data_IF_303917389943
#
_entry.id   IF_303917389943
#
_cell.length_a   1.000
_cell.length_b   1.000
_cell.length_c   1.000
_cell.angle_alpha   90.00
_cell.angle_beta   90.00
_cell.angle_gamma   90.00
#
_symmetry.space_group_name_H-M   'P 1'
#
loop_
_entity.id
_entity.type
_entity.pdbx_description
1 polymer ?
#
# COMPACT_ATOMS: atom_id res chain seq x y z
N UNK A 1 -8.08 25.06 -52.27
CA UNK A 1 -6.35 24.49 -52.55
C UNK A 1 -5.48 24.68 -51.61
N UNK A 2 -5.80 24.30 -50.98
CA UNK A 2 -4.28 24.61 -49.69
C UNK A 2 -3.83 23.48 -49.38
N UNK A 3 -2.40 23.15 -49.65
CA UNK A 3 -1.53 21.60 -49.40
C UNK A 3 -1.23 21.89 -48.13
N UNK A 4 -1.76 20.62 -47.76
CA UNK A 4 -1.25 20.10 -46.36
C UNK A 4 0.30 19.39 -46.03
N UNK A 5 1.48 19.88 -45.62
CA UNK A 5 2.08 19.34 -45.92
C UNK A 5 2.68 18.54 -44.24
N UNK A 6 2.67 17.31 -44.44
CA UNK A 6 3.04 15.98 -43.57
C UNK A 6 4.64 15.76 -43.28
N UNK A 7 4.67 16.34 -41.97
CA UNK A 7 6.44 16.76 -41.59
C UNK A 7 6.50 14.90 -40.66
N UNK A 8 6.86 14.03 -41.40
CA UNK A 8 7.35 12.64 -40.91
C UNK A 8 8.81 12.84 -40.30
N UNK A 9 8.38 12.78 -38.60
CA UNK A 9 9.59 13.01 -37.35
C UNK A 9 10.31 10.89 -37.79
N UNK A 10 11.19 10.64 -39.02
CA UNK A 10 11.87 9.43 -38.92
C UNK A 10 12.47 9.19 -37.73
N UNK A 11 12.02 8.13 -36.41
CA UNK A 11 13.01 7.45 -35.13
C UNK A 11 13.65 6.23 -36.68
N UNK A 12 14.65 5.89 -36.67
CA UNK A 12 15.67 5.12 -36.84
C UNK A 12 15.92 4.47 -35.37
N UNK A 13 15.40 2.86 -35.54
CA UNK A 13 16.12 1.85 -34.30
C UNK A 13 17.22 1.43 -34.59
N UNK A 14 18.30 1.87 -33.62
CA UNK A 14 19.72 0.98 -33.12
C UNK A 14 19.18 0.09 -32.93
N UNK A 15 19.37 -0.61 -33.33
CA UNK A 15 19.43 -2.33 -32.62
C UNK A 15 20.67 -2.28 -31.46
N UNK A 16 20.46 -2.47 -30.22
CA UNK A 16 21.09 -2.75 -29.25
C UNK A 16 20.91 -4.17 -29.01
N UNK A 17 22.33 -4.73 -29.01
CA UNK A 17 22.19 -6.49 -28.69
C UNK A 17 21.77 -6.79 -26.85
N UNK A 18 21.14 -7.92 -26.31
CA UNK A 18 20.76 -7.63 -25.07
C UNK A 18 21.81 -8.27 -24.16
N UNK A 19 22.44 -7.41 -23.45
CA UNK A 19 23.20 -7.37 -22.26
C UNK A 19 22.66 -8.06 -21.29
N UNK A 20 22.29 -9.60 -21.23
CA UNK A 20 21.76 -10.14 -19.91
C UNK A 20 22.79 -9.78 -19.13
N UNK A 21 22.25 -9.56 -18.07
CA UNK A 21 22.83 -9.39 -16.44
C UNK A 21 21.66 -9.13 -15.75
N UNK A 22 21.44 -9.96 -14.91
CA UNK A 22 19.93 -9.48 -13.43
C UNK A 22 20.73 -8.54 -12.65
N UNK A 23 19.53 -7.41 -12.71
CA UNK A 23 19.92 -5.92 -12.06
C UNK A 23 19.75 -6.80 -10.49
N UNK A 24 21.24 -6.24 -9.56
CA UNK A 24 21.05 -6.73 -8.71
C UNK A 24 20.52 -5.47 -8.37
N UNK A 25 19.05 -5.57 -7.57
CA UNK A 25 18.38 -4.38 -6.23
C UNK A 25 19.60 -3.56 -5.79
N UNK A 26 20.41 -2.25 -5.88
CA UNK A 26 21.03 -2.28 -4.56
C UNK A 26 20.58 -2.15 -3.60
N UNK A 27 21.26 -2.44 -2.82
CA UNK A 27 21.04 -1.65 -1.01
C UNK A 27 20.94 -0.48 -0.59
N UNK A 28 19.77 -0.95 -0.10
CA UNK A 28 19.10 0.89 0.16
C UNK A 28 20.61 1.12 0.96
N UNK A 29 20.87 2.96 1.24
CA UNK A 29 22.10 2.89 1.18
C UNK A 29 21.30 3.70 2.99
N UNK A 30 22.49 2.88 4.00
CA UNK A 30 22.37 3.62 5.10
C UNK A 30 21.92 5.10 5.96
N UNK A 31 20.70 4.74 6.26
CA UNK A 31 20.45 5.64 7.11
C UNK A 31 21.02 6.91 7.82
N UNK A 32 21.61 7.61 7.37
CA UNK A 32 21.62 9.09 8.44
C UNK A 32 20.88 9.47 9.56
N UNK A 33 21.12 8.94 10.43
CA UNK A 33 19.82 9.00 11.51
C UNK A 33 19.89 10.76 11.54
N UNK A 34 19.31 11.69 11.30
CA UNK A 34 18.84 12.55 11.51
C UNK A 34 18.66 12.93 13.53
N UNK A 35 18.78 13.46 14.13
CA UNK A 35 18.60 13.62 15.13
C UNK A 35 16.85 13.87 15.55
N UNK A 36 16.35 13.24 16.07
CA UNK A 36 15.38 13.41 16.62
C UNK A 36 14.13 13.28 16.15
N UNK A 37 13.78 12.03 15.94
CA UNK A 37 12.83 11.10 15.54
C UNK A 37 12.79 9.63 16.09
N UNK A 38 12.87 9.52 17.35
CA UNK A 38 12.48 8.25 17.79
C UNK A 38 11.44 7.75 17.36
N UNK A 39 10.89 7.35 16.45
CA UNK A 39 9.72 6.86 16.16
C UNK A 39 10.19 5.12 15.95
N UNK A 40 10.70 4.83 17.20
CA UNK A 40 9.87 3.83 17.95
C UNK A 40 8.16 3.66 18.02
N UNK A 41 7.73 2.98 17.53
CA UNK A 41 6.05 2.84 17.56
C UNK A 41 5.68 3.25 19.24
N UNK A 42 5.67 3.86 19.39
CA UNK A 42 4.86 4.68 20.92
C UNK A 42 3.40 4.32 19.81
N UNK A 43 2.83 3.37 20.30
CA UNK A 43 1.49 3.61 20.81
C UNK A 43 1.09 5.23 21.42
N UNK A 44 0.42 6.23 20.24
CA UNK A 44 -0.09 7.40 19.89
C UNK A 44 -1.18 7.11 20.59
N UNK A 45 -0.89 7.80 21.80
CA UNK A 45 -2.51 7.48 23.49
C UNK A 45 -2.69 9.12 22.32
N UNK A 46 -4.10 8.49 22.07
CA UNK A 46 -5.07 9.93 20.68
C UNK A 46 -4.92 10.43 22.04
N UNK A 47 -5.02 12.02 21.96
CA UNK A 47 -6.02 12.91 22.19
C UNK A 47 -7.09 12.89 22.80
N UNK A 48 -7.81 13.27 24.45
CA UNK A 48 -8.92 13.50 24.42
C UNK A 48 -10.14 13.81 23.42
N UNK A 49 -9.45 14.72 22.55
CA UNK A 49 -10.45 15.67 21.71
C UNK A 49 -10.64 14.67 20.37
N UNK A 50 -9.40 14.02 19.56
CA UNK A 50 -9.40 12.67 18.87
C UNK A 50 -10.70 12.14 18.88
N UNK A 51 -10.51 11.01 20.09
CA UNK A 51 -11.74 10.42 20.76
C UNK A 51 -12.92 10.82 20.67
N UNK A 52 -13.40 12.00 21.33
CA UNK A 52 -14.52 12.46 21.28
C UNK A 52 -14.90 12.56 19.35
N UNK A 53 -13.94 13.20 18.73
CA UNK A 53 -14.13 13.49 17.27
C UNK A 53 -14.72 12.26 16.37
N UNK A 54 -14.05 10.81 17.26
CA UNK A 54 -14.11 10.15 16.52
C UNK A 54 -15.74 9.08 16.96
N UNK A 55 -15.84 9.35 18.16
CA UNK A 55 -17.53 8.75 18.99
C UNK A 55 -18.60 9.60 18.21
N UNK A 56 -18.12 10.72 17.91
CA UNK A 56 -19.36 12.15 17.20
C UNK A 56 -18.95 11.53 15.44
N UNK A 57 -18.30 11.65 14.85
CA UNK A 57 -18.13 11.73 13.70
C UNK A 57 -17.95 10.06 12.63
N UNK A 58 -17.07 9.32 13.80
CA UNK A 58 -16.59 8.22 12.71
C UNK A 58 -17.27 6.59 12.03
N UNK A 59 -18.44 6.88 12.46
CA UNK A 59 -19.37 6.06 12.28
C UNK A 59 -20.21 6.77 10.61
N UNK A 60 -20.64 7.96 10.92
CA UNK A 60 -20.71 8.68 9.50
C UNK A 60 -20.04 8.90 8.52
N UNK A 61 -18.56 9.11 8.89
CA UNK A 61 -17.50 9.42 7.93
C UNK A 61 -17.23 7.69 7.30
N UNK A 62 -17.06 6.35 8.47
CA UNK A 62 -16.72 5.40 7.90
C UNK A 62 -17.92 4.64 6.65
N UNK A 63 -19.39 5.31 7.11
CA UNK A 63 -20.12 4.85 6.00
C UNK A 63 -20.08 5.57 4.76
N UNK A 64 -19.60 7.17 4.80
CA UNK A 64 -19.01 7.80 3.59
C UNK A 64 -18.34 6.85 2.85
N UNK A 65 -17.13 6.83 3.82
CA UNK A 65 -15.70 6.11 3.03
C UNK A 65 -16.35 4.63 2.14
N UNK A 66 -16.93 3.98 2.88
CA UNK A 66 -17.07 2.44 2.43
C UNK A 66 -17.87 2.76 0.92
N UNK A 67 -19.02 3.71 1.49
CA UNK A 67 -19.77 4.03 0.00
C UNK A 67 -18.82 4.16 -1.00
N UNK A 68 -17.86 4.58 -1.16
CA UNK A 68 -17.04 5.20 -2.40
C UNK A 68 -15.57 3.90 -2.57
N UNK A 69 -15.93 2.81 -2.24
CA UNK A 69 -14.88 2.11 -2.43
C UNK A 69 -15.30 1.51 -3.68
N UNK A 70 -16.05 1.46 -4.77
CA UNK A 70 -16.66 0.87 -5.96
C UNK A 70 -15.83 1.57 -6.85
N UNK A 71 -15.78 2.73 -6.45
CA UNK A 71 -15.87 3.46 -7.58
C UNK A 71 -14.12 4.36 -7.73
N UNK A 72 -13.35 3.42 -6.61
CA UNK A 72 -11.78 3.75 -7.02
C UNK A 72 -11.14 1.94 -6.57
N UNK A 73 -12.09 1.43 -6.59
CA UNK A 73 -11.03 -0.17 -6.96
C UNK A 73 -11.28 -0.16 -8.37
N UNK A 74 -9.90 -0.15 -9.03
CA UNK A 74 -9.28 -0.79 -10.25
C UNK A 74 -10.00 -2.05 -10.34
N UNK A 75 -10.80 -2.23 -11.65
CA UNK A 75 -11.30 -3.19 -12.33
C UNK A 75 -10.05 -4.22 -12.81
N UNK A 76 -9.78 -5.01 -13.04
CA UNK A 76 -8.89 -5.67 -14.13
C UNK A 76 -7.45 -5.06 -14.68
N UNK A 77 -6.77 -4.27 -13.36
CA UNK A 77 -5.69 -3.19 -13.89
C UNK A 77 -4.93 -3.79 -14.82
N UNK A 78 -4.54 -5.41 -14.71
CA UNK A 78 -3.53 -5.73 -16.11
C UNK A 78 -4.05 -6.34 -17.62
N UNK A 79 -5.75 -6.56 -17.43
CA UNK A 79 -6.37 -7.22 -18.62
C UNK A 79 -6.12 -6.14 -20.13
N UNK A 80 -5.36 -5.17 -19.65
CA UNK A 80 -4.97 -4.10 -20.82
C UNK A 80 -3.47 -3.94 -21.32
N UNK A 81 -2.25 -4.48 -20.14
CA UNK A 81 -1.10 -4.66 -20.14
C UNK A 81 -0.75 -5.67 -21.49
N UNK A 82 -0.08 -4.82 -21.97
CA UNK A 82 0.77 -5.93 -22.96
C UNK A 82 1.79 -6.43 -22.81
N UNK A 83 2.68 -5.51 -21.78
CA UNK A 83 4.12 -5.89 -21.17
C UNK A 83 4.24 -5.99 -19.43
N UNK A 84 3.00 -5.52 -18.99
CA UNK A 84 3.18 -5.92 -17.72
C UNK A 84 2.25 -6.94 -16.61
N UNK A 85 3.46 -8.01 -16.20
CA UNK A 85 2.41 -9.05 -15.21
C UNK A 85 1.54 -8.57 -14.39
N UNK A 86 1.19 -9.90 -13.76
CA UNK A 86 0.91 -10.12 -11.84
C UNK A 86 2.07 -9.90 -11.11
N UNK A 87 3.16 -10.90 -11.96
CA UNK A 87 4.47 -11.01 -11.36
C UNK A 87 5.00 -10.38 -11.40
N UNK A 88 5.08 -8.83 -12.30
CA UNK A 88 6.51 -7.80 -12.36
C UNK A 88 5.49 -6.52 -11.16
N UNK A 89 4.27 -6.40 -11.00
CA UNK A 89 3.59 -5.72 -10.44
C UNK A 89 3.75 -6.19 -8.85
N UNK A 90 4.17 -7.84 -8.99
CA UNK A 90 4.25 -7.91 -7.38
C UNK A 90 5.30 -7.57 -6.78
N UNK A 91 6.09 -7.53 -7.68
CA UNK A 91 8.07 -7.33 -7.07
C UNK A 91 8.04 -5.87 -7.57
N UNK A 92 7.10 -5.10 -7.93
CA UNK A 92 7.34 -3.56 -7.85
C UNK A 92 6.78 -3.53 -6.58
N UNK A 93 5.16 -3.71 -6.14
CA UNK A 93 5.26 -3.23 -4.69
C UNK A 93 5.58 -3.67 -4.01
N UNK A 94 6.27 -5.38 -4.22
CA UNK A 94 7.00 -5.57 -2.46
C UNK A 94 8.65 -4.62 -2.63
N UNK A 95 9.12 -3.88 -3.39
CA UNK A 95 10.37 -3.32 -3.27
C UNK A 95 9.65 -1.80 -2.92
N UNK A 96 8.35 -1.51 -3.16
CA UNK A 96 7.67 -0.28 -2.43
C UNK A 96 7.47 -0.08 -1.38
N UNK A 97 7.22 -1.18 -0.71
CA UNK A 97 7.35 -1.63 0.50
C UNK A 97 8.24 -1.32 1.57
N UNK A 98 9.44 -1.66 1.30
CA UNK A 98 10.92 -0.97 1.98
C UNK A 98 11.43 -0.12 1.53
N UNK A 99 10.86 1.03 0.05
CA UNK A 99 10.84 2.19 -0.32
C UNK A 99 10.22 3.29 0.79
N UNK A 100 8.74 3.31 1.03
CA UNK A 100 7.65 3.60 1.77
C UNK A 100 8.73 3.96 3.25
N UNK A 101 8.98 2.70 3.93
CA UNK A 101 9.67 2.82 5.16
C UNK A 101 11.04 3.42 4.97
N UNK A 102 12.06 3.39 4.08
CA UNK A 102 13.03 4.21 3.75
C UNK A 102 12.56 5.40 4.13
N UNK A 103 11.63 6.24 3.71
CA UNK A 103 11.61 7.09 3.47
C UNK A 103 10.67 7.87 5.20
N UNK A 104 10.24 6.70 6.00
CA UNK A 104 9.68 7.11 6.72
C UNK A 104 8.09 7.69 6.37
N UNK A 105 7.69 7.58 5.40
CA UNK A 105 6.41 7.64 4.90
C UNK A 105 5.07 6.26 5.75
N UNK A 106 3.89 7.09 5.57
CA UNK A 106 2.80 6.45 6.44
C UNK A 106 2.35 5.01 5.87
N UNK A 107 1.54 4.16 6.20
CA UNK A 107 1.18 3.40 5.34
C UNK A 107 -0.30 3.91 4.60
N UNK A 108 -0.87 5.31 4.91
CA UNK A 108 -1.89 5.69 3.99
C UNK A 108 -1.14 6.13 2.74
N UNK A 109 0.25 6.40 2.75
CA UNK A 109 0.93 6.84 1.45
C UNK A 109 1.17 5.45 0.67
N UNK A 110 1.46 4.62 1.01
CA UNK A 110 1.35 3.41 0.37
C UNK A 110 0.56 2.49 -0.17
N UNK A 111 -0.24 2.60 0.81
CA UNK A 111 -1.92 2.21 0.03
C UNK A 111 -2.35 3.26 -0.71
N UNK A 112 -2.58 4.74 -0.95
CA UNK A 112 -2.89 5.61 -2.54
C UNK A 112 -1.86 5.19 -3.27
N UNK A 113 -0.51 5.00 -2.87
CA UNK A 113 0.66 4.59 -4.07
C UNK A 113 -0.08 3.43 -5.11
N UNK A 114 -0.44 2.14 -4.37
CA UNK A 114 -0.97 0.87 -5.35
C UNK A 114 -2.16 1.41 -5.84
N UNK A 115 -2.78 1.84 -4.93
CA UNK A 115 -4.00 2.29 -5.95
C UNK A 115 -4.05 3.14 -6.96
N UNK A 116 -3.07 3.85 -6.70
CA UNK A 116 -2.96 5.03 -7.69
C UNK A 116 -2.30 4.66 -8.56
N UNK A 117 -1.47 3.63 -9.10
CA UNK A 117 -1.01 2.10 -9.78
C UNK A 117 -1.57 1.69 -10.89
N UNK A 118 -2.32 0.83 -9.63
CA UNK A 118 -3.32 0.19 -10.54
C UNK A 118 -4.48 0.74 -10.75
N UNK A 119 -5.08 1.76 -10.26
CA UNK A 119 -6.37 2.37 -11.70
C UNK A 119 -5.38 2.69 -12.91
N UNK A 120 -4.44 3.59 -12.53
CA UNK A 120 -3.52 3.88 -14.11
C UNK A 120 -3.43 2.56 -14.74
N UNK A 121 -2.95 1.82 -14.82
CA UNK A 121 -2.55 0.24 -14.92
C UNK A 121 -4.08 0.15 -15.89
N UNK A 122 -5.37 0.25 -14.89
CA UNK A 122 -6.35 -0.36 -15.48
C UNK A 122 -6.86 0.57 -17.24
N UNK A 123 -6.50 1.84 -17.29
CA UNK A 123 -6.44 2.91 -18.31
C UNK A 123 -5.48 3.15 -19.31
N UNK A 124 -4.39 2.70 -18.92
CA UNK A 124 -3.55 3.05 -19.26
C UNK A 124 -2.37 1.89 -19.74
N UNK A 125 -2.09 1.29 -21.04
CA UNK A 125 -0.73 0.90 -21.36
C UNK A 125 0.56 1.00 -21.07
N UNK A 126 1.72 0.28 -20.67
CA UNK A 126 2.47 1.00 -19.86
C UNK A 126 3.52 0.03 -20.46
N UNK A 127 4.72 0.42 -21.05
CA UNK A 127 5.86 -0.33 -21.37
C UNK A 127 6.32 -0.52 -20.07
N UNK A 128 7.19 -2.14 -20.43
CA UNK A 128 7.96 -2.60 -19.00
C UNK A 128 8.98 -1.91 -18.66
N UNK A 129 10.15 -1.39 -19.59
CA UNK A 129 11.00 0.06 -18.70
C UNK A 129 10.45 1.01 -18.33
N UNK A 130 9.05 1.57 -18.24
CA UNK A 130 8.26 2.46 -17.89
C UNK A 130 7.81 2.44 -16.64
N UNK A 131 7.88 0.78 -16.15
CA UNK A 131 7.11 0.63 -15.27
C UNK A 131 7.95 0.47 -13.89
N UNK A 132 8.94 1.21 -13.24
CA UNK A 132 9.59 1.29 -12.00
C UNK A 132 9.39 3.17 -11.66
N UNK A 133 9.31 3.65 -12.92
CA UNK A 133 8.92 5.33 -13.28
C UNK A 133 7.78 5.52 -12.54
N UNK A 134 6.75 4.43 -12.66
CA UNK A 134 5.46 4.70 -12.89
C UNK A 134 5.17 4.57 -11.21
N UNK A 135 5.93 3.29 -10.51
CA UNK A 135 5.60 3.53 -9.25
C UNK A 135 6.37 4.27 -8.38
N UNK A 136 7.57 4.99 -8.94
CA UNK A 136 7.45 6.24 -8.04
C UNK A 136 6.99 7.50 -8.31
N UNK A 137 6.30 7.15 -9.33
CA UNK A 137 5.40 8.34 -9.69
C UNK A 137 4.33 8.50 -9.13
N UNK A 138 3.54 7.04 -8.37
CA UNK A 138 2.47 6.92 -8.03
C UNK A 138 2.68 7.20 -6.25
N UNK A 139 4.41 6.97 -6.31
CA UNK A 139 4.78 6.98 -4.46
C UNK A 139 4.59 8.69 -4.36
N UNK A 140 5.68 9.00 -5.10
CA UNK A 140 5.41 11.01 -5.34
C UNK A 140 4.46 11.63 -5.11
N UNK A 141 2.80 11.20 -5.92
CA UNK A 141 1.98 11.52 -6.10
C UNK A 141 1.13 11.26 -4.29
N UNK A 142 0.92 10.21 -4.43
CA UNK A 142 0.58 9.69 -2.74
C UNK A 142 1.46 10.16 -1.47
N UNK A 143 2.75 10.66 -1.75
CA UNK A 143 3.60 11.51 -0.33
C UNK A 143 2.78 12.45 -0.68
N UNK A 144 2.79 13.64 -1.77
CA UNK A 144 2.46 14.94 -1.63
C UNK A 144 0.81 14.82 -1.22
N UNK A 145 0.12 13.98 -1.50
CA UNK A 145 -1.58 14.44 -0.59
C UNK A 145 -0.74 13.76 0.76
N UNK A 146 -0.75 13.50 1.55
CA UNK A 146 -1.10 12.71 2.74
C UNK A 146 0.03 13.68 3.24
N UNK A 147 1.40 13.14 3.16
CA UNK A 147 2.86 13.53 3.69
C UNK A 147 2.95 14.79 4.20
N UNK A 148 3.54 15.71 5.53
CA UNK A 148 3.80 16.85 5.51
C UNK A 148 5.23 16.90 5.02
N UNK A 149 5.91 16.51 4.61
CA UNK A 149 7.54 16.09 4.23
C UNK A 149 7.77 15.79 3.26
N UNK A 150 7.20 15.43 1.56
CA UNK A 150 7.01 13.98 1.12
C UNK A 150 8.47 14.32 0.67
N UNK A 151 8.98 13.00 -0.13
CA UNK A 151 10.49 13.04 -0.33
C UNK A 151 10.72 13.59 -2.12
N UNK A 152 11.89 14.26 -2.23
CA UNK A 152 12.48 15.04 -2.96
C UNK A 152 12.41 13.90 -4.41
N UNK A 153 12.03 14.87 -5.56
CA UNK A 153 12.49 14.24 -6.74
C UNK A 153 13.60 13.46 -6.93
N UNK A 154 15.37 14.39 -6.49
CA UNK A 154 15.92 13.76 -6.38
C UNK A 154 16.06 12.58 -5.74
N UNK A 155 15.90 12.46 -4.27
CA UNK A 155 16.13 11.56 -3.73
C UNK A 155 14.90 10.06 -4.27
N UNK A 156 13.88 10.45 -4.76
CA UNK A 156 13.05 9.24 -5.49
C UNK A 156 13.72 8.65 -6.39
N UNK A 157 14.75 9.23 -7.48
CA UNK A 157 15.44 8.60 -9.00
C UNK A 157 16.33 8.02 -8.22
N UNK A 158 16.90 8.74 -7.43
CA UNK A 158 18.34 8.13 -6.57
C UNK A 158 17.86 6.53 -6.92
N UNK A 159 17.27 5.86 -6.14
CA UNK A 159 16.42 4.37 -5.91
C UNK A 159 16.54 4.65 -7.49
N UNK A 160 16.31 4.93 -8.70
CA UNK A 160 15.95 4.07 -9.85
C UNK A 160 17.87 3.78 -10.69
N UNK A 161 18.56 4.20 -9.89
CA UNK A 161 20.13 4.14 -10.05
C UNK A 161 20.51 4.88 -11.52
N UNK A 162 19.95 6.15 -11.67
CA UNK A 162 20.02 6.94 -12.72
C UNK A 162 19.14 6.52 -13.91
N UNK A 163 18.45 5.34 -13.87
CA UNK A 163 17.34 4.80 -14.74
C UNK A 163 16.48 6.22 -15.97
N UNK A 164 16.28 6.95 -14.90
CA UNK A 164 15.56 8.25 -15.46
C UNK A 164 16.05 10.02 -15.44
N UNK A 165 15.08 10.66 -15.66
CA UNK A 165 15.56 12.12 -15.68
C UNK A 165 14.41 12.72 -14.94
N UNK A 166 14.63 13.80 -14.00
CA UNK A 166 13.33 14.78 -13.17
C UNK A 166 12.45 15.16 -14.29
N UNK A 167 12.79 15.48 -15.75
CA UNK A 167 11.83 15.78 -16.74
C UNK A 167 11.05 14.53 -16.75
N UNK A 168 11.19 13.40 -16.89
CA UNK A 168 10.76 11.93 -17.09
C UNK A 168 9.84 11.86 -15.73
N UNK A 169 9.99 12.44 -14.78
CA UNK A 169 8.99 11.90 -13.42
C UNK A 169 8.04 13.11 -13.70
N UNK A 170 8.58 14.47 -14.12
CA UNK A 170 7.58 15.31 -13.69
C UNK A 170 6.38 14.86 -14.61
N UNK A 171 6.69 14.79 -15.83
CA UNK A 171 5.78 14.54 -17.16
C UNK A 171 5.06 13.33 -17.14
N UNK A 172 5.41 12.41 -16.36
CA UNK A 172 4.90 11.13 -16.45
C UNK A 172 3.98 11.81 -14.79
N UNK A 173 3.96 12.75 -13.64
CA UNK A 173 3.25 12.69 -12.72
C UNK A 173 2.06 13.41 -13.54
N UNK A 174 1.95 14.53 -14.25
CA UNK A 174 1.26 15.02 -14.73
C UNK A 174 0.32 14.19 -15.42
N UNK A 175 0.63 12.90 -16.22
CA UNK A 175 0.16 12.39 -17.33
C UNK A 175 -0.96 11.34 -16.29
N UNK A 176 -0.61 10.87 -15.20
CA UNK A 176 -1.01 10.00 -13.71
C UNK A 176 -2.19 11.16 -13.13
N UNK A 177 -1.81 12.25 -12.70
CA UNK A 177 -3.26 13.24 -12.12
C UNK A 177 -4.09 13.31 -13.75
N UNK A 178 -3.64 13.43 -14.49
CA UNK A 178 -4.84 13.89 -15.93
C UNK A 178 -5.68 12.70 -15.99
N UNK A 179 -5.14 11.78 -16.07
CA UNK A 179 -5.60 10.20 -16.31
C UNK A 179 -6.89 9.94 -15.08
N UNK A 180 -6.24 10.01 -13.77
CA UNK A 180 -7.50 9.73 -13.05
C UNK A 180 -7.62 11.19 -12.46
N UNK A 181 -7.92 12.28 -13.47
CA UNK A 181 -8.58 13.04 -13.15
C UNK A 181 -8.40 14.12 -11.77
N UNK A 182 -6.86 13.70 -11.27
CA UNK A 182 -7.29 14.15 -10.42
C UNK A 182 -8.07 13.84 -8.26
N UNK A 183 -9.06 12.61 -9.02
CA UNK A 183 -9.64 12.11 -8.14
C UNK A 183 -8.27 10.80 -7.07
N UNK A 184 -7.24 11.64 -6.13
CA UNK A 184 -6.55 10.87 -5.55
C UNK A 184 -7.11 10.28 -4.12
N UNK A 185 -8.45 11.04 -3.73
CA UNK A 185 -9.01 10.68 -2.38
C UNK A 185 -9.85 9.05 -2.32
N UNK A 186 -8.89 7.88 -2.91
CA UNK A 186 -9.59 6.71 -2.59
C UNK A 186 -9.52 6.23 -0.93
N UNK A 187 -10.56 5.31 -0.50
CA UNK A 187 -10.52 4.67 0.72
C UNK A 187 -9.55 3.92 0.67
N UNK A 188 -9.11 3.48 1.69
CA UNK A 188 -7.64 2.59 2.06
C UNK A 188 -7.66 1.72 3.12
N UNK A 189 -6.89 0.61 3.03
CA UNK A 189 -6.75 -0.04 4.01
C UNK A 189 -6.64 0.18 5.12
N UNK A 190 -5.49 1.41 5.21
CA UNK A 190 -5.19 1.60 6.31
C UNK A 190 -6.03 2.80 7.07
N UNK A 191 -7.06 3.53 6.31
CA UNK A 191 -8.03 4.20 7.03
C UNK A 191 -9.32 3.20 7.42
N UNK A 192 -9.77 2.23 6.75
CA UNK A 192 -10.72 1.47 7.79
C UNK A 192 -9.93 0.21 8.81
N UNK A 193 -8.41 0.28 8.86
CA UNK A 193 -7.84 -0.53 9.85
C UNK A 193 -7.89 0.70 11.28
N UNK A 194 -7.72 1.31 11.24
CA UNK A 194 -7.76 2.79 11.91
C UNK A 194 -9.32 2.58 12.85
N UNK A 195 -10.04 2.85 11.65
CA UNK A 195 -11.68 3.42 12.69
C UNK A 195 -11.83 1.23 12.80
N UNK A 196 -11.61 0.46 12.63
CA UNK A 196 -11.97 -0.95 13.14
C UNK A 196 -10.93 -0.45 14.79
N UNK A 197 -9.82 -0.35 14.83
CA UNK A 197 -9.44 0.07 15.94
C UNK A 197 -9.73 1.13 16.21
N UNK A 198 -10.03 2.05 16.41
CA UNK A 198 -10.74 2.65 17.27
C UNK A 198 -12.04 2.22 17.98
N UNK A 199 -12.63 1.39 16.48
CA UNK A 199 -13.90 0.58 17.17
C UNK A 199 -13.85 -0.03 18.56
N UNK A 200 -12.46 -1.21 17.97
CA UNK A 200 -11.94 -1.99 19.31
C UNK A 200 -11.68 -1.36 20.60
N UNK A 201 -11.14 -0.16 20.63
CA UNK A 201 -10.61 0.28 21.61
C UNK A 201 -11.88 1.30 22.61
N UNK A 202 -13.15 1.61 21.65
CA UNK A 202 -14.18 1.98 22.48
C UNK A 202 -15.39 0.74 23.00
N UNK A 203 -14.89 -0.47 22.37
CA UNK A 203 -15.83 -1.97 23.05
C UNK A 203 -15.30 -1.83 24.88
N UNK A 204 -16.69 -2.48 25.50
CA UNK A 204 -17.10 -2.80 26.87
C UNK A 204 -15.84 -3.33 27.64
N UNK A 205 -14.62 -2.75 27.80
CA UNK A 205 -13.73 -3.85 28.59
C UNK A 205 -12.81 -4.03 27.37
N UNK A 206 -12.49 -2.93 26.62
CA UNK A 206 -11.21 -3.44 26.10
C UNK A 206 -9.74 -3.35 26.75
N UNK A 207 -8.99 -4.28 25.98
CA UNK A 207 -7.47 -4.46 26.26
C UNK A 207 -6.65 -3.49 25.49
N UNK A 208 -6.72 -2.52 25.49
CA UNK A 208 -5.58 -1.56 24.57
C UNK A 208 -4.23 -2.71 24.29
N UNK A 209 -3.86 -2.77 25.11
CA UNK A 209 -2.47 -3.86 24.61
C UNK A 209 -2.62 -4.96 23.41
N UNK A 210 -3.74 -5.52 23.67
CA UNK A 210 -4.14 -6.29 22.83
C UNK A 210 -4.35 -5.98 21.93
N UNK A 211 -5.32 -4.60 21.20
CA UNK A 211 -5.55 -3.49 20.29
C UNK A 211 -4.59 -3.60 19.36
N UNK A 212 -3.37 -2.65 19.88
CA UNK A 212 -2.35 -2.32 19.32
C UNK A 212 -1.75 -3.52 19.03
N UNK A 213 -1.27 -4.45 19.74
CA UNK A 213 -0.70 -5.38 18.66
C UNK A 213 -1.51 -6.18 17.49
N UNK A 214 -3.08 -6.60 18.02
CA UNK A 214 -3.40 -6.71 16.92
C UNK A 214 -3.47 -5.44 15.33
N UNK A 215 -3.49 -4.46 15.87
CA UNK A 215 -3.41 -3.56 14.95
C UNK A 215 -1.76 -3.17 14.28
N UNK A 216 -0.85 -3.72 14.44
CA UNK A 216 0.39 -4.07 14.26
C UNK A 216 0.60 -4.62 13.37
N UNK A 217 -0.17 -6.11 13.82
CA UNK A 217 0.35 -7.54 12.92
C UNK A 217 -0.79 -7.24 11.63
N UNK A 218 -1.87 -6.83 11.86
CA UNK A 218 -3.08 -6.61 10.58
C UNK A 218 -2.38 -5.49 10.11
N UNK A 219 -1.67 -4.50 10.34
CA UNK A 219 -0.89 -3.38 9.30
C UNK A 219 -0.06 -4.76 8.65
N UNK A 220 1.14 -5.25 9.25
CA UNK A 220 1.98 -6.20 8.18
C UNK A 220 1.19 -6.94 7.35
N UNK A 221 0.30 -7.79 7.76
CA UNK A 221 -0.66 -8.34 6.78
C UNK A 221 -0.91 -7.73 5.29
N UNK A 222 -1.79 -6.65 5.32
CA UNK A 222 -2.24 -6.34 5.05
C UNK A 222 -1.48 -4.79 4.19
N UNK A 223 -0.06 -4.62 4.60
CA UNK A 223 1.37 -4.56 3.53
C UNK A 223 1.25 -5.98 2.71
N UNK A 224 1.24 -7.24 2.76
CA UNK A 224 1.65 -7.98 2.56
C UNK A 224 0.69 -7.98 1.16
N UNK A 225 -0.64 -8.45 1.55
CA UNK A 225 -1.82 -7.91 1.02
C UNK A 225 -1.83 -7.11 -0.38
N UNK A 226 -0.97 -5.98 -0.02
CA UNK A 226 -0.87 -5.36 -1.21
C UNK A 226 -0.27 -5.46 -2.18
N UNK A 227 0.89 -6.12 -2.13
CA UNK A 227 1.72 -6.86 -3.09
C UNK A 227 1.45 -7.94 -4.14
N UNK A 228 0.62 -9.14 -3.64
CA UNK A 228 -0.31 -9.98 -4.23
C UNK A 228 -1.52 -9.96 -5.12
N UNK A 229 -1.50 -9.67 -6.42
CA UNK A 229 -2.43 -9.67 -7.21
C UNK A 229 -4.12 -10.22 -6.90
N UNK A 230 -3.78 -11.37 -6.19
CA UNK A 230 -5.21 -12.05 -5.49
C UNK A 230 -5.91 -10.85 -4.74
N UNK A 231 -5.77 -10.10 -4.51
CA UNK A 231 -6.20 -9.32 -3.34
C UNK A 231 -6.81 -8.13 -4.18
N UNK A 232 -6.66 -7.86 -4.90
CA UNK A 232 -7.42 -6.56 -5.75
C UNK A 232 -8.53 -6.84 -5.91
N UNK A 233 -9.28 -7.25 -5.84
CA UNK A 233 -10.38 -7.63 -5.71
C UNK A 233 -11.63 -7.40 -4.94
N UNK A 234 -10.45 -7.43 -3.83
CA UNK A 234 -11.29 -7.13 -2.32
C UNK A 234 -11.29 -5.34 -2.26
N UNK A 235 -12.70 -5.56 -1.22
CA UNK A 235 -12.62 -3.99 -0.96
C UNK A 235 -11.69 -3.96 0.29
N UNK A 236 -11.06 -2.35 0.26
CA UNK A 236 -10.26 -1.98 1.55
C UNK A 236 -10.96 -2.30 2.94
N UNK A 237 -12.16 -2.22 2.98
CA UNK A 237 -12.75 -2.18 4.15
C UNK A 237 -12.88 -3.53 4.72
N UNK A 238 -13.15 -5.08 3.51
CA UNK A 238 -12.99 -6.34 3.82
C UNK A 238 -11.99 -6.19 3.99
N UNK A 239 -10.60 -6.15 3.34
CA UNK A 239 -8.86 -6.04 3.84
C UNK A 239 -8.90 -5.90 5.09
N UNK A 240 -9.47 -5.35 5.33
CA UNK A 240 -8.39 -4.20 6.96
C UNK A 240 -9.92 -5.27 7.89
N UNK A 241 -10.59 -5.75 8.22
CA UNK A 241 -11.23 -6.34 9.15
C UNK A 241 -10.98 -7.80 9.37
N UNK A 242 -10.95 -8.32 7.96
CA UNK A 242 -10.10 -9.64 7.70
C UNK A 242 -8.53 -9.56 8.12
N UNK A 243 -7.64 -8.92 7.94
CA UNK A 243 -6.49 -8.54 8.49
C UNK A 243 -6.64 -8.49 10.57
N UNK A 244 -7.60 -7.96 10.31
CA UNK A 244 -8.00 -7.66 12.11
C UNK A 244 -8.19 -9.00 12.50
N UNK A 245 -9.19 -9.35 12.12
CA UNK A 245 -9.98 -10.94 12.98
C UNK A 245 -8.34 -11.94 12.62
N UNK A 246 -7.43 -11.71 12.00
CA UNK A 246 -6.76 -12.48 11.37
C UNK A 246 -5.56 -12.22 12.34
N UNK A 247 -5.46 -11.22 12.64
CA UNK A 247 -4.24 -10.91 13.76
C UNK A 247 -5.31 -11.30 15.09
N UNK A 248 -5.93 -11.08 15.74
CA UNK A 248 -6.54 -11.38 16.52
C UNK A 248 -6.84 -12.87 16.94
N UNK A 249 -6.97 -14.08 15.63
CA UNK A 249 -6.95 -15.01 16.32
C UNK A 249 -5.47 -15.98 16.36
N UNK A 250 -4.65 -15.30 15.19
CA UNK A 250 -3.33 -15.96 15.58
C UNK A 250 -2.39 -15.70 16.62
N UNK A 251 -2.12 -14.02 17.26
CA UNK A 251 -2.39 -13.60 18.87
C UNK A 251 -2.63 -14.33 19.73
N UNK A 252 -4.02 -15.10 19.34
CA UNK A 252 -4.67 -15.55 20.85
C UNK A 252 -5.84 -14.49 21.82
N UNK A 253 -6.15 -13.69 21.40
CA UNK A 253 -6.62 -12.31 21.57
C UNK A 253 -7.65 -13.10 22.53
N UNK A 254 -8.22 -12.58 24.01
CA UNK A 254 -9.07 -12.64 24.99
C UNK A 254 -10.43 -12.02 24.06
N UNK A 255 -10.47 -11.10 23.76
CA UNK A 255 -11.23 -9.67 23.56
C UNK A 255 -11.01 -9.11 21.92
N UNK A 256 -10.88 -10.19 21.35
CA UNK A 256 -11.14 -9.89 19.65
C UNK A 256 -11.91 -8.85 18.95
N UNK A 257 -12.23 -8.44 18.17
CA UNK A 257 -13.04 -7.02 17.48
C UNK A 257 -13.96 -8.07 16.83
N UNK A 258 -15.42 -7.20 17.42
CA UNK A 258 -16.27 -8.04 16.79
C UNK A 258 -16.60 -7.85 15.18
N UNK A 259 -16.29 -8.54 14.45
CA UNK A 259 -16.45 -8.54 12.78
C UNK A 259 -17.62 -8.18 12.41
N UNK A 260 -18.90 -7.97 12.81
CA UNK A 260 -20.14 -7.82 12.33
C UNK A 260 -20.51 -6.34 12.38
N UNK A 261 -19.04 -5.42 13.17
CA UNK A 261 -19.19 -4.22 13.05
C UNK A 261 -18.46 -3.57 11.79
N UNK A 262 -18.06 -4.40 10.87
CA UNK A 262 -17.64 -4.18 9.05
C UNK A 262 -18.95 -4.35 8.24
N UNK A 263 -20.00 -5.19 9.26
CA UNK A 263 -21.43 -5.14 8.34
C UNK A 263 -21.20 -5.85 6.79
N UNK A 264 -20.20 -7.02 6.72
CA UNK A 264 -20.10 -7.73 5.90
C UNK A 264 -20.66 -9.28 6.51
N UNK A 265 -21.05 -9.91 5.56
CA UNK A 265 -21.49 -11.53 5.85
C UNK A 265 -20.30 -12.38 6.33
N UNK A 266 -20.69 -13.47 7.51
CA UNK A 266 -19.53 -13.92 8.18
C UNK A 266 -19.05 -14.85 7.14
N UNK A 267 -19.75 -15.33 6.36
CA UNK A 267 -18.98 -16.19 5.48
C UNK A 267 -17.61 -15.64 4.45
N UNK A 268 -18.13 -14.72 3.92
CA UNK A 268 -16.92 -13.18 3.45
C UNK A 268 -15.71 -13.02 4.00
N UNK A 269 -15.81 -12.63 5.27
CA UNK A 269 -15.10 -12.28 6.35
C UNK A 269 -14.14 -13.57 6.24
N UNK A 270 -14.49 -14.70 6.96
CA UNK A 270 -13.91 -16.22 6.62
C UNK A 270 -13.31 -16.43 5.40
N UNK A 271 -13.92 -16.27 4.44
CA UNK A 271 -13.08 -16.65 3.16
C UNK A 271 -11.89 -15.84 2.50
N UNK A 272 -12.12 -14.45 3.51
CA UNK A 272 -11.62 -13.25 3.00
C UNK A 272 -9.91 -13.59 3.90
N UNK A 273 -10.16 -14.16 5.10
CA UNK A 273 -9.26 -14.47 6.46
C UNK A 273 -8.00 -15.36 6.19
N UNK A 274 -9.08 -16.54 5.51
CA UNK A 274 -8.19 -17.70 4.67
C UNK A 274 -7.17 -17.46 4.00
N UNK A 275 -7.47 -16.99 2.59
CA UNK A 275 -6.99 -16.47 1.99
C UNK A 275 -5.62 -15.70 2.32
N UNK A 276 -5.87 -14.71 3.50
CA UNK A 276 -4.92 -13.98 4.39
C UNK A 276 -4.28 -14.71 4.95
N UNK A 277 -4.64 -15.62 5.59
CA UNK A 277 -4.09 -16.76 6.42
C UNK A 277 -2.92 -17.16 5.30
N UNK A 278 -3.03 -17.93 4.25
CA UNK A 278 -2.37 -18.32 3.38
C UNK A 278 -1.36 -17.42 3.03
N UNK A 279 -1.52 -16.31 2.55
CA UNK A 279 -0.53 -15.29 2.45
C UNK A 279 0.17 -14.86 3.60
N UNK A 280 -0.06 -15.16 4.54
CA UNK A 280 0.83 -15.11 5.66
C UNK A 280 2.16 -16.26 5.34
N UNK A 281 1.09 -17.48 5.37
CA UNK A 281 2.18 -18.68 5.75
C UNK A 281 3.21 -18.86 4.64
N UNK A 282 2.93 -18.17 2.84
CA UNK A 282 3.37 -17.87 2.21
C UNK A 282 4.71 -16.93 2.28
N UNK A 283 4.36 -16.63 3.30
CA UNK A 283 5.46 -15.09 3.09
C UNK A 283 5.95 -14.76 5.03
N UNK A 284 5.78 -16.34 5.93
CA UNK A 284 6.37 -16.18 7.04
C UNK A 284 8.06 -15.42 7.50
N UNK A 285 9.07 -15.80 6.30
CA UNK A 285 10.40 -14.59 6.53
C UNK A 285 10.26 -13.40 5.95
N UNK A 286 8.60 -12.84 5.39
CA UNK A 286 9.12 -11.33 5.53
C UNK A 286 8.56 -11.00 5.82
N UNK A 287 7.50 -11.55 6.46
CA UNK A 287 5.96 -10.41 7.60
C UNK A 287 7.03 -10.27 9.13
N UNK A 288 8.02 -11.10 9.82
CA UNK A 288 9.04 -10.48 11.10
C UNK A 288 9.62 -8.88 10.50
N UNK A 289 9.86 -8.77 9.40
CA UNK A 289 10.84 -7.69 8.63
C UNK A 289 9.80 -6.26 8.71
N UNK A 290 8.33 -6.96 8.36
CA UNK A 290 7.38 -5.92 8.78
C UNK A 290 6.91 -5.37 10.22
N UNK A 291 6.95 -6.06 10.95
CA UNK A 291 6.71 -6.39 12.26
C UNK A 291 7.43 -5.48 13.44
N UNK A 292 7.67 -4.87 14.51
CA UNK A 292 8.34 -4.88 15.56
C UNK A 292 8.55 -5.85 16.17
N UNK A 293 9.68 -5.68 16.61
CA UNK A 293 10.17 -7.45 18.02
C UNK A 293 9.36 -7.80 18.75
N UNK A 294 8.76 -6.45 19.38
CA UNK A 294 7.68 -6.77 20.08
C UNK A 294 6.37 -7.96 20.07
N UNK A 295 6.16 -7.65 19.04
CA UNK A 295 4.93 -8.03 17.95
C UNK A 295 5.38 -9.74 17.69
N UNK A 296 6.18 -9.87 16.95
CA UNK A 296 7.35 -11.13 16.39
C UNK A 296 7.63 -11.79 17.43
N UNK A 297 7.82 -11.09 18.94
CA UNK A 297 8.11 -12.02 20.11
C UNK A 297 6.57 -12.57 20.45
N UNK A 298 5.71 -12.13 20.12
CA UNK A 298 4.15 -12.47 20.47
C UNK A 298 3.47 -13.72 19.59
N UNK A 299 4.22 -14.09 18.62
CA UNK A 299 4.03 -14.60 17.22
C UNK A 299 4.92 -15.66 16.99
N UNK A 300 4.91 -16.87 18.05
CA UNK A 300 5.90 -17.92 17.93
C UNK A 300 5.78 -19.24 16.34
N UNK A 301 4.77 -19.01 15.86
CA UNK A 301 4.39 -19.57 14.56
C UNK A 301 5.78 -18.77 13.79
N UNK A 302 5.87 -17.16 13.44
CA UNK A 302 6.89 -17.23 12.82
C UNK A 302 8.39 -17.42 12.72
N UNK A 303 8.48 -18.26 13.95
CA UNK A 303 9.78 -18.62 14.58
C UNK A 303 10.02 -19.87 14.02
N UNK A 304 9.54 -20.63 13.19
CA UNK A 304 8.77 -22.50 12.84
C UNK A 304 9.45 -22.87 11.77
N UNK A 305 9.31 -21.45 10.69
CA UNK A 305 9.71 -21.72 9.41
C UNK A 305 11.30 -22.24 9.35
N UNK A 306 11.53 -23.04 9.49
CA UNK A 306 13.05 -24.03 9.08
C UNK A 306 12.42 -25.19 8.01
#
# INVERSE_FOLDING_TARGET
>A
MVTAASGRCGFTPQRREPRGSPCRCPRLPARRRRPGTDTAAAAVAESPQELQAFRDYGESWYRSRKGLESRFQPREPLARQPQVTAEARCKLVSWLIPVHRHFGLSFEALCLTVNTLDRFLATTPVAADCFQLLGVTALLIASKQVEVHPPSLKELLALCCGAFTVQQLRNLECIVLLRLGFDLSAPTISFFLEHFSQVRLQAEGADAAEAADARILAGGISELSLADYAFIGYAPSLLAAGSLGLADRLLGHRRPLDLRVSGYPEELLRDCMEQLQLLVSLNGQSLPLLLPPEVVQKCPWLRGGR
#
